data_IF_231024925552
#
_entry.id   IF_231024925552
#
_cell.length_a   1.000
_cell.length_b   1.000
_cell.length_c   1.000
_cell.angle_alpha   90.00
_cell.angle_beta   90.00
_cell.angle_gamma   90.00
#
_symmetry.space_group_name_H-M   'P 1'
#
loop_
_entity.id
_entity.type
_entity.pdbx_description
1 polymer ?
#
# COMPACT_ATOMS: atom_id res chain seq x y z
N UNK A 1 -4.89 -13.40 0.41
CA UNK A 1 -6.40 -12.95 0.63
C UNK A 1 -5.74 -11.29 1.53
N UNK A 2 -5.78 -10.12 1.08
CA UNK A 2 -5.36 -8.95 1.69
C UNK A 2 -6.52 -8.36 2.95
N UNK A 3 -6.72 -8.64 3.72
CA UNK A 3 -7.92 -8.26 5.08
C UNK A 3 -7.32 -6.74 4.48
N UNK A 4 -8.21 -6.40 4.52
CA UNK A 4 -8.44 -4.75 4.42
C UNK A 4 -9.76 -4.39 4.36
N UNK A 5 -10.37 -3.33 4.99
CA UNK A 5 -11.41 -2.46 5.64
C UNK A 5 -12.60 -2.99 4.89
N UNK A 6 -12.04 -2.44 3.62
CA UNK A 6 -13.24 -3.00 2.29
C UNK A 6 -13.69 -4.63 2.28
N UNK A 7 -12.46 -5.16 2.19
CA UNK A 7 -13.00 -6.91 2.23
C UNK A 7 -13.52 -7.04 3.42
N UNK A 8 -13.46 -6.76 4.55
CA UNK A 8 -14.24 -6.83 5.50
C UNK A 8 -15.91 -6.63 5.32
N UNK A 9 -16.28 -5.28 4.77
CA UNK A 9 -17.00 -5.02 4.20
C UNK A 9 -18.21 -5.65 3.47
N UNK A 10 -17.59 -6.29 2.84
CA UNK A 10 -17.85 -7.32 1.85
C UNK A 10 -18.15 -8.65 2.74
N UNK A 11 -17.84 -8.75 3.99
CA UNK A 11 -18.12 -9.74 4.65
C UNK A 11 -19.71 -9.73 5.65
N UNK A 12 -20.19 -8.05 5.52
CA UNK A 12 -21.06 -7.85 6.31
C UNK A 12 -20.49 -7.06 7.78
N UNK A 13 -19.25 -6.47 7.45
CA UNK A 13 -18.61 -5.76 9.11
C UNK A 13 -18.76 -4.10 8.54
N UNK A 14 -19.95 -3.65 9.47
CA UNK A 14 -20.16 -2.33 9.69
C UNK A 14 -18.84 -1.52 10.13
N UNK A 15 -17.46 -1.85 10.19
CA UNK A 15 -16.37 -1.11 10.24
C UNK A 15 -16.68 0.70 9.97
N UNK A 16 -15.89 1.61 10.78
CA UNK A 16 -15.93 2.50 10.03
C UNK A 16 -15.23 2.79 8.55
N UNK A 17 -15.35 3.25 7.62
CA UNK A 17 -15.37 3.51 6.27
C UNK A 17 -14.23 4.47 6.37
N UNK A 18 -13.49 5.34 7.38
CA UNK A 18 -12.74 6.52 7.54
C UNK A 18 -11.45 6.01 7.48
N UNK A 19 -10.61 6.82 6.64
CA UNK A 19 -8.95 6.59 7.05
C UNK A 19 -8.43 7.48 8.36
N UNK A 20 -7.65 6.34 8.62
CA UNK A 20 -7.15 6.85 10.33
C UNK A 20 -6.09 8.23 9.98
N UNK A 21 -5.67 8.36 8.64
CA UNK A 21 -4.61 9.42 8.33
C UNK A 21 -5.10 11.02 7.95
N UNK A 22 -6.40 10.85 7.20
CA UNK A 22 -7.04 11.66 6.14
C UNK A 22 -8.51 12.03 6.24
N UNK A 23 -9.18 11.22 7.03
CA UNK A 23 -10.90 10.84 7.35
C UNK A 23 -11.74 10.92 6.31
N UNK A 24 -11.18 10.48 5.16
CA UNK A 24 -11.58 10.01 3.61
C UNK A 24 -12.21 9.10 4.13
N UNK A 25 -13.04 8.70 2.58
CA UNK A 25 -13.15 7.09 2.70
C UNK A 25 -12.19 6.21 2.45
N UNK A 26 -11.91 5.29 3.37
CA UNK A 26 -10.61 4.67 3.51
C UNK A 26 -11.69 3.01 2.32
N UNK A 27 -10.85 3.06 1.09
CA UNK A 27 -10.84 1.59 0.19
C UNK A 27 -8.95 1.48 0.20
N UNK A 28 -8.74 0.38 -0.25
CA UNK A 28 -7.86 -0.67 -0.65
C UNK A 28 -6.78 0.49 -1.39
N UNK A 29 -6.94 1.07 -2.25
CA UNK A 29 -6.21 1.62 -3.33
C UNK A 29 -6.21 3.03 -2.99
N UNK A 30 -7.08 3.41 -1.43
CA UNK A 30 -7.08 4.89 -0.75
C UNK A 30 -6.16 4.65 0.00
N UNK A 31 -5.83 3.52 1.29
CA UNK A 31 -4.70 3.56 2.03
C UNK A 31 -3.68 3.50 1.58
N UNK A 32 -3.24 2.57 0.36
CA UNK A 32 -2.15 2.61 0.08
C UNK A 32 -1.53 3.17 -0.69
N UNK A 33 -2.17 3.94 -1.91
CA UNK A 33 -1.73 4.68 -3.22
C UNK A 33 -2.22 6.18 -3.18
N UNK A 34 -3.88 6.41 -2.51
CA UNK A 34 -4.45 7.93 -3.11
C UNK A 34 -4.13 8.73 -1.43
N UNK A 35 -4.00 7.78 -0.55
CA UNK A 35 -3.99 8.43 1.08
C UNK A 35 -2.89 9.58 1.01
N UNK A 36 -2.76 11.09 1.51
CA UNK A 36 -1.92 11.52 1.44
C UNK A 36 -0.07 11.03 2.56
N UNK A 37 -0.60 10.43 3.54
CA UNK A 37 0.43 9.37 3.62
C UNK A 37 1.02 8.41 2.98
N UNK A 38 0.24 7.81 2.30
CA UNK A 38 0.53 7.05 1.54
C UNK A 38 1.84 7.18 0.04
N UNK A 39 1.48 8.78 -0.15
CA UNK A 39 2.19 9.26 -1.14
C UNK A 39 2.94 9.99 -0.87
N UNK A 40 3.43 10.16 0.43
CA UNK A 40 4.53 10.56 1.64
C UNK A 40 5.89 9.19 1.46
N UNK A 41 4.91 8.24 1.61
CA UNK A 41 5.83 7.35 1.49
C UNK A 41 6.68 6.22 0.36
N UNK A 42 5.89 6.38 -0.65
CA UNK A 42 5.83 6.34 -1.55
C UNK A 42 6.70 7.10 -2.23
N UNK A 43 6.90 8.14 -2.18
CA UNK A 43 8.14 9.71 -2.60
C UNK A 43 9.50 9.18 -1.56
N UNK A 44 8.75 8.94 -0.61
CA UNK A 44 10.56 8.07 0.60
C UNK A 44 11.06 7.23 -0.27
N UNK A 45 10.46 6.08 -0.89
CA UNK A 45 10.78 5.11 -1.65
C UNK A 45 11.43 4.95 -3.29
N UNK A 46 10.63 5.96 -3.91
CA UNK A 46 10.88 6.55 -5.59
C UNK A 46 12.07 7.41 -5.16
N UNK A 47 12.54 8.20 -3.83
CA UNK A 47 13.73 8.89 -3.79
C UNK A 47 15.00 8.13 -3.30
N UNK A 48 14.75 6.68 -2.66
CA UNK A 48 15.63 6.12 -2.13
C UNK A 48 16.20 4.97 -3.02
N UNK A 49 15.38 4.41 -3.73
CA UNK A 49 15.56 3.33 -4.76
C UNK A 49 15.34 3.75 -6.22
N UNK A 50 15.09 4.85 -6.51
CA UNK A 50 14.98 5.58 -8.03
C UNK A 50 14.08 4.42 -8.46
N UNK A 51 12.84 3.95 -7.64
CA UNK A 51 11.69 3.46 -8.80
C UNK A 51 10.52 3.79 -8.50
N UNK A 52 9.29 3.53 -10.01
CA UNK A 52 8.86 4.63 -9.71
C UNK A 52 7.62 3.82 -9.26
N UNK A 53 6.30 4.48 -8.37
CA UNK A 53 5.33 4.32 -7.64
C UNK A 53 4.52 3.56 -8.23
N UNK A 54 3.72 2.55 -7.97
CA UNK A 54 2.68 1.61 -8.15
C UNK A 54 1.47 2.68 -8.62
N UNK A 55 1.26 2.51 -9.62
CA UNK A 55 -0.26 3.35 -9.71
C UNK A 55 -1.52 2.57 -9.54
N UNK A 56 -1.32 1.41 -9.55
CA UNK A 56 -2.69 0.37 -9.16
C UNK A 56 -1.89 -0.88 -7.83
N UNK A 57 -3.12 -1.20 -7.03
CA UNK A 57 -2.78 -3.13 -6.62
C UNK A 57 -2.16 -3.92 -6.84
N UNK A 58 -2.77 -3.98 -8.40
CA UNK A 58 -2.22 -5.25 -8.85
C UNK A 58 -0.95 -4.85 -9.60
N UNK A 59 -0.29 -3.86 -9.48
CA UNK A 59 0.99 -3.85 -9.95
C UNK A 59 1.91 -3.66 -9.14
N UNK A 60 1.30 -2.87 -7.67
CA UNK A 60 2.29 -3.69 -6.80
C UNK A 60 2.37 -4.76 -6.22
N UNK A 61 1.40 -5.36 -6.38
CA UNK A 61 1.93 -7.42 -5.80
C UNK A 61 2.06 -7.87 -7.20
N UNK A 62 2.32 -7.62 -8.33
CA UNK A 62 2.30 -7.73 -9.56
C UNK A 62 3.85 -7.61 -10.13
N UNK A 63 3.85 -6.72 -11.26
CA UNK A 63 4.34 -6.43 -12.26
C UNK A 63 5.89 -5.28 -11.93
N UNK A 64 5.22 -4.68 -10.48
CA UNK A 64 6.26 -3.27 -9.93
C UNK A 64 7.27 -3.59 -9.95
N UNK A 65 8.25 -4.76 -9.66
CA UNK A 65 9.76 -4.56 -9.67
C UNK A 65 9.98 -5.97 -10.52
N UNK A 66 9.60 -6.06 -11.83
CA UNK A 66 9.89 -6.51 -12.83
C UNK A 66 10.89 -5.91 -13.55
N UNK A 67 12.16 -6.60 -13.76
CA UNK A 67 13.13 -5.65 -14.31
C UNK A 67 14.17 -4.98 -13.11
N UNK A 68 13.87 -5.50 -11.72
CA UNK A 68 14.76 -5.14 -10.48
C UNK A 68 15.66 -6.34 -10.31
N UNK A 69 17.38 -6.09 -10.30
CA UNK A 69 17.64 -7.11 -9.57
C UNK A 69 17.07 -8.23 -8.23
N UNK A 70 16.63 -9.01 -8.00
CA UNK A 70 16.02 -10.20 -7.54
C UNK A 70 16.12 -10.16 -6.06
N UNK A 71 17.45 -9.98 -5.74
CA UNK A 71 18.00 -9.77 -4.73
C UNK A 71 17.30 -7.60 -3.58
N UNK A 72 17.72 -7.00 -4.62
CA UNK A 72 17.05 -5.83 -4.19
C UNK A 72 16.39 -5.77 -4.18
N UNK A 73 15.49 -6.19 -4.93
CA UNK A 73 13.48 -6.27 -5.11
C UNK A 73 13.29 -7.37 -4.24
N UNK A 74 13.53 -8.51 -3.56
CA UNK A 74 13.06 -9.22 -2.34
C UNK A 74 13.38 -7.84 -1.24
N UNK A 75 14.43 -7.34 -1.23
CA UNK A 75 14.68 -6.38 0.09
C UNK A 75 13.38 -5.02 -0.28
N UNK A 76 13.09 -4.69 -0.81
CA UNK A 76 11.93 -3.70 -1.32
C UNK A 76 10.83 -4.35 -0.68
N UNK A 77 10.02 -5.68 -1.15
CA UNK A 77 8.86 -6.21 -0.96
C UNK A 77 9.26 -6.20 0.46
N UNK A 78 10.22 -6.67 0.81
CA UNK A 78 10.29 -6.96 2.35
C UNK A 78 9.55 -5.29 3.48
N UNK A 79 10.63 -4.57 2.97
CA UNK A 79 10.20 -2.97 3.41
C UNK A 79 8.53 -2.75 3.09
N UNK A 80 8.53 -2.97 1.89
CA UNK A 80 7.06 -2.28 1.53
C UNK A 80 6.19 -3.34 2.23
N UNK A 81 6.07 -4.58 2.38
CA UNK A 81 4.67 -5.46 3.00
C UNK A 81 4.87 -4.50 4.56
N UNK A 82 6.45 -4.23 4.86
CA UNK A 82 6.44 -3.74 6.70
C UNK A 82 5.45 -2.83 7.00
N UNK A 83 5.58 -1.72 6.00
CA UNK A 83 4.66 -0.50 5.78
C UNK A 83 3.60 -0.39 5.56
N UNK A 84 3.15 -1.70 4.78
CA UNK A 84 1.98 -1.64 4.18
C UNK A 84 1.27 -2.04 5.35
N UNK A 85 1.34 -3.28 6.20
CA UNK A 85 1.23 -3.98 7.48
C UNK A 85 1.04 -2.56 8.56
N UNK A 86 2.59 -1.92 8.72
CA UNK A 86 1.97 -0.52 10.02
C UNK A 86 0.73 0.50 9.62
N UNK A 87 0.50 0.62 8.51
CA UNK A 87 -0.86 1.68 7.79
C UNK A 87 -1.84 0.54 7.79
N UNK A 88 -1.93 -0.68 7.84
CA UNK A 88 -2.83 -1.41 7.81
C UNK A 88 -3.87 -1.65 9.29
N UNK A 89 -2.49 -1.26 10.08
CA UNK A 89 -2.67 -1.39 11.81
C UNK A 89 -3.31 -0.05 12.52
N UNK A 90 -2.94 0.97 11.67
CA UNK A 90 -3.29 2.06 12.34
C UNK A 90 -5.00 2.78 12.39
#
# INVERSE_FOLDING_TARGET
VILTKDNLTKRNWTGFTRCSFCDRNETIKHLFLDCPMAKVLWRTVHIAFNITPPNNINTLFGKWLDGIETQTARHIRVGVCALLWAVWNC
#
